data_IF_041448517503
#
_entry.id   IF_041448517503
#
_cell.length_a   1.000
_cell.length_b   1.000
_cell.length_c   1.000
_cell.angle_alpha   90.00
_cell.angle_beta   90.00
_cell.angle_gamma   90.00
#
_symmetry.space_group_name_H-M   'P 1'
#
loop_
_entity.id
_entity.type
_entity.pdbx_description
1 polymer ?
#
# COMPACT_ATOMS: atom_id res chain seq x y z
N UNK A 1 -30.78 16.68 -28.47
CA UNK A 1 -30.46 17.34 -29.48
C UNK A 1 -29.53 16.79 -30.00
N UNK A 2 -28.65 17.14 -30.88
CA UNK A 2 -26.96 16.69 -31.66
C UNK A 2 -26.27 17.12 -30.79
N UNK A 3 -26.27 18.29 -29.74
CA UNK A 3 -25.65 18.25 -29.08
C UNK A 3 -25.17 17.63 -27.67
N UNK A 4 -26.53 17.26 -27.58
CA UNK A 4 -25.88 16.11 -25.93
C UNK A 4 -25.56 14.74 -26.57
N UNK A 5 -25.21 14.57 -27.96
CA UNK A 5 -24.76 13.10 -28.66
C UNK A 5 -22.91 13.51 -28.77
N UNK A 6 -22.70 14.70 -28.72
CA UNK A 6 -21.60 15.00 -29.25
C UNK A 6 -20.39 15.33 -27.87
N UNK A 7 -21.72 15.80 -26.84
CA UNK A 7 -21.24 15.63 -25.29
C UNK A 7 -20.61 14.45 -24.98
N UNK A 8 -21.70 12.96 -25.24
CA UNK A 8 -21.45 11.90 -24.83
C UNK A 8 -20.45 10.95 -25.86
N UNK A 9 -19.73 11.93 -26.50
CA UNK A 9 -18.56 11.79 -27.71
C UNK A 9 -17.11 11.60 -27.20
N UNK A 10 -17.33 12.61 -26.47
CA UNK A 10 -15.92 13.34 -25.68
C UNK A 10 -15.91 12.56 -24.45
N UNK A 11 -14.57 11.37 -24.75
CA UNK A 11 -13.40 10.80 -23.53
C UNK A 11 -13.93 10.23 -22.50
N UNK A 12 -14.22 8.92 -23.21
CA UNK A 12 -13.69 8.04 -21.98
C UNK A 12 -12.02 7.72 -22.37
N UNK A 13 -11.53 8.90 -21.58
CA UNK A 13 -9.78 8.97 -21.85
C UNK A 13 -9.63 7.75 -20.92
N UNK A 14 -9.06 6.67 -21.95
CA UNK A 14 -8.67 4.97 -21.74
C UNK A 14 -7.78 5.67 -20.68
N UNK A 15 -8.47 4.66 -19.35
CA UNK A 15 -7.40 4.73 -18.01
C UNK A 15 -6.31 3.91 -18.45
N UNK A 16 -5.06 4.62 -17.86
CA UNK A 16 -3.41 4.15 -18.00
C UNK A 16 -3.42 3.11 -17.47
N UNK A 17 -3.55 1.96 -18.06
CA UNK A 17 -2.90 0.35 -17.23
C UNK A 17 -1.92 -0.01 -17.46
N UNK A 18 -0.73 -1.35 -16.26
CA UNK A 18 0.44 -1.39 -15.82
C UNK A 18 0.07 -2.35 -15.63
N UNK A 19 0.87 -3.70 -16.21
CA UNK A 19 1.11 -5.15 -15.14
C UNK A 19 2.46 -4.82 -14.81
N UNK A 20 1.80 -6.04 -13.82
CA UNK A 20 3.48 -6.36 -12.96
C UNK A 20 2.81 -7.71 -12.13
N UNK A 21 3.79 -8.32 -12.20
CA UNK A 21 4.28 -9.68 -11.24
C UNK A 21 2.96 -9.68 -9.52
N UNK A 22 3.43 -8.49 -9.01
CA UNK A 22 2.34 -8.26 -7.57
C UNK A 22 2.18 -6.46 -7.67
N UNK A 23 1.07 -6.26 -7.31
CA UNK A 23 0.79 -5.24 -7.19
C UNK A 23 0.62 -5.03 -5.52
N UNK A 24 1.28 -4.49 -4.66
CA UNK A 24 1.39 -4.28 -3.16
C UNK A 24 0.14 -2.98 -2.89
N UNK A 25 -0.88 -3.00 -2.20
CA UNK A 25 -1.61 -1.80 -1.79
C UNK A 25 -1.10 -1.22 -0.61
N UNK A 26 -0.78 -0.22 0.04
CA UNK A 26 -0.31 0.39 1.43
C UNK A 26 1.06 0.46 1.30
N UNK A 27 1.65 1.69 1.12
CA UNK A 27 3.03 1.64 1.59
C UNK A 27 3.54 1.70 3.03
N UNK A 28 2.75 1.41 4.29
CA UNK A 28 3.38 1.15 5.46
C UNK A 28 4.81 0.45 5.94
N UNK A 29 4.83 -0.24 7.10
CA UNK A 29 6.19 -0.93 6.85
C UNK A 29 5.57 -2.49 6.42
N UNK A 30 4.73 -3.00 6.67
CA UNK A 30 4.29 -4.27 5.87
C UNK A 30 4.36 -3.87 4.84
N UNK A 31 4.08 -3.30 3.85
CA UNK A 31 3.98 -3.37 2.05
C UNK A 31 5.38 -3.12 1.59
N UNK A 32 5.82 -1.92 2.63
CA UNK A 32 7.64 -1.85 2.01
C UNK A 32 8.09 -3.21 2.21
N UNK A 33 7.92 -4.04 3.01
CA UNK A 33 8.36 -5.39 3.33
C UNK A 33 8.58 -6.48 2.50
N UNK A 34 6.96 -6.37 2.12
CA UNK A 34 6.79 -7.07 1.42
C UNK A 34 7.03 -6.81 -0.22
N UNK A 35 6.84 -5.59 -0.84
CA UNK A 35 7.65 -5.36 -2.08
C UNK A 35 8.85 -5.69 -1.86
N UNK A 36 9.73 -5.26 -1.17
CA UNK A 36 11.36 -5.37 -1.12
C UNK A 36 11.36 -7.27 -1.18
N UNK A 37 10.85 -7.78 -0.81
CA UNK A 37 10.77 -9.41 -0.49
C UNK A 37 10.46 -9.94 -1.56
N UNK A 38 9.46 -9.56 -2.05
CA UNK A 38 9.28 -10.11 -3.71
C UNK A 38 10.26 -9.56 -4.67
N UNK A 39 10.63 -7.95 -4.52
CA UNK A 39 11.51 -7.75 -5.78
C UNK A 39 13.02 -8.54 -5.39
N UNK A 40 13.50 -8.73 -4.45
CA UNK A 40 14.31 -9.40 -3.92
C UNK A 40 14.65 -11.25 -4.44
N UNK A 41 13.12 -11.71 -5.03
CA UNK A 41 12.93 -12.82 -5.75
C UNK A 41 12.77 -12.60 -7.50
N UNK A 42 12.94 -10.98 -7.64
CA UNK A 42 12.97 -11.13 -9.29
C UNK A 42 11.83 -10.31 -9.77
N UNK A 43 10.87 -10.75 -9.17
CA UNK A 43 9.29 -10.46 -9.36
C UNK A 43 9.82 -8.65 -9.44
N UNK A 44 8.75 -8.06 -10.68
CA UNK A 44 8.27 -6.83 -11.14
C UNK A 44 7.04 -6.65 -10.38
N UNK A 45 7.57 -5.46 -9.27
CA UNK A 45 6.48 -4.81 -8.07
C UNK A 45 6.47 -3.78 -8.81
N UNK A 46 5.01 -3.52 -8.33
CA UNK A 46 4.04 -1.74 -8.06
C UNK A 46 3.79 -1.78 -6.34
N UNK A 47 3.84 -0.70 -5.88
CA UNK A 47 3.86 -0.19 -4.70
C UNK A 47 3.38 1.00 -4.53
N UNK A 48 1.66 0.78 -4.17
CA UNK A 48 0.77 2.03 -4.15
C UNK A 48 0.48 2.71 -2.84
N UNK A 49 0.85 3.87 -2.51
CA UNK A 49 0.74 4.76 -0.96
C UNK A 49 -0.28 6.23 -1.57
N UNK A 50 -0.63 6.14 -0.26
CA UNK A 50 -1.72 7.23 -0.84
C UNK A 50 -0.78 8.56 0.01
N UNK A 51 -0.50 8.48 0.74
CA UNK A 51 0.90 9.14 1.13
C UNK A 51 2.20 9.48 0.42
N UNK A 52 2.85 10.64 1.16
CA UNK A 52 3.91 11.23 -0.07
C UNK A 52 5.09 10.54 0.07
N UNK A 53 5.03 9.94 2.00
CA UNK A 53 6.01 8.92 2.50
C UNK A 53 5.75 7.40 2.81
N UNK A 54 6.78 7.07 2.39
CA UNK A 54 6.94 4.99 2.57
C UNK A 54 6.98 5.10 4.63
N UNK A 55 6.64 3.92 5.02
CA UNK A 55 7.06 3.83 6.36
C UNK A 55 5.35 3.70 7.23
N UNK A 56 4.47 4.60 6.73
CA UNK A 56 2.97 4.33 7.89
C UNK A 56 3.32 5.14 9.08
N UNK A 57 3.13 4.47 9.74
CA UNK A 57 3.18 4.82 11.22
C UNK A 57 4.62 4.99 11.39
N UNK A 58 5.61 4.57 11.45
CA UNK A 58 7.07 4.95 10.98
C UNK A 58 7.23 5.75 10.52
N UNK A 59 6.75 6.28 9.71
CA UNK A 59 7.01 7.58 8.38
C UNK A 59 7.17 8.73 9.80
N UNK A 60 8.08 9.70 9.38
CA UNK A 60 8.17 10.97 9.81
C UNK A 60 6.83 11.65 10.26
N UNK A 61 6.10 11.24 9.13
CA UNK A 61 4.46 12.05 9.51
C UNK A 61 3.95 11.68 11.14
N UNK A 62 4.09 10.04 11.51
CA UNK A 62 3.70 9.96 12.38
C UNK A 62 4.54 9.83 13.69
N UNK A 63 5.46 9.20 13.27
CA UNK A 63 7.12 8.87 14.60
C UNK A 63 6.62 7.95 15.09
N UNK A 64 6.21 6.78 15.20
CA UNK A 64 5.88 5.69 16.02
C UNK A 64 7.27 4.51 15.23
N UNK A 65 7.96 4.51 16.47
CA UNK A 65 8.91 3.94 15.93
C UNK A 65 8.42 2.05 16.02
N UNK A 66 9.27 1.11 15.33
CA UNK A 66 8.62 -0.45 15.81
C UNK A 66 9.03 -0.74 16.66
N UNK A 67 7.99 -1.59 17.11
CA UNK A 67 8.78 -2.36 18.52
C UNK A 67 8.07 -3.82 18.04
N UNK A 68 9.37 -4.45 19.45
CA UNK A 68 8.28 -6.29 19.51
C UNK A 68 9.27 -6.93 18.70
N UNK A 69 10.09 -6.49 17.79
CA UNK A 69 11.17 -7.31 17.06
C UNK A 69 12.22 -7.63 17.70
N UNK A 70 12.60 -9.21 18.07
CA UNK A 70 13.05 -9.29 19.07
C UNK A 70 13.98 -10.57 18.24
N UNK A 71 15.34 -10.12 18.29
CA UNK A 71 16.35 -11.35 17.40
C UNK A 71 16.59 -11.06 15.94
N UNK A 72 15.98 -11.86 14.88
CA UNK A 72 16.80 -11.93 13.68
C UNK A 72 15.53 -10.91 12.89
N UNK A 73 16.20 -9.53 12.40
CA UNK A 73 15.89 -9.15 11.92
C UNK A 73 16.35 -9.32 10.48
N UNK A 74 15.39 -9.13 9.26
CA UNK A 74 15.91 -9.74 8.08
C UNK A 74 17.00 -8.38 7.49
N UNK A 75 17.40 -8.86 6.52
CA UNK A 75 18.38 -7.85 5.46
C UNK A 75 17.22 -6.53 5.05
N UNK A 76 15.82 -6.91 4.94
CA UNK A 76 15.09 -6.37 4.44
C UNK A 76 14.24 -5.21 5.56
N UNK A 77 14.30 -5.59 6.46
CA UNK A 77 14.07 -4.97 7.93
C UNK A 77 14.95 -4.16 8.11
N UNK A 78 16.14 -4.49 7.91
CA UNK A 78 17.43 -3.83 8.13
C UNK A 78 17.50 -2.47 7.25
N UNK A 79 17.11 -2.70 5.95
CA UNK A 79 16.68 -1.33 5.29
C UNK A 79 15.67 -0.32 5.29
N UNK A 80 14.44 -1.03 6.38
CA UNK A 80 13.70 0.29 6.70
C UNK A 80 13.15 0.17 7.62
N UNK A 81 13.58 -0.45 8.68
CA UNK A 81 13.18 -0.46 10.36
C UNK A 81 14.34 1.24 10.90
N UNK A 82 13.12 1.46 12.05
CA UNK A 82 14.17 2.78 12.60
C UNK A 82 14.60 2.12 13.77
N UNK A 83 15.44 3.24 14.09
CA UNK A 83 16.27 3.25 15.62
C UNK A 83 15.21 3.32 16.74
N UNK A 84 15.40 2.69 17.96
CA UNK A 84 14.51 2.83 19.09
C UNK A 84 15.22 4.37 19.53
N UNK A 85 14.00 4.97 19.50
CA UNK A 85 14.10 6.44 20.27
C UNK A 85 12.04 7.03 20.56
N UNK A 86 12.11 7.77 21.58
CA UNK A 86 11.11 7.92 22.23
C UNK A 86 10.04 8.30 21.02
N UNK A 87 8.98 7.91 21.07
CA UNK A 87 7.56 7.90 19.74
C UNK A 87 7.15 9.51 19.72
N UNK A 88 7.05 9.96 18.60
CA UNK A 88 7.24 11.95 18.12
C UNK A 88 8.49 11.99 17.84
N UNK A 89 9.51 11.72 18.27
CA UNK A 89 11.33 12.27 17.85
C UNK A 89 11.14 13.08 16.59
N UNK A 90 11.97 13.79 16.39
CA UNK A 90 11.99 14.13 14.98
C UNK A 90 13.33 13.33 14.07
N UNK A 91 13.73 12.50 15.35
CA UNK A 91 14.96 11.40 14.90
C UNK A 91 14.63 10.68 13.94
N UNK A 92 13.03 10.64 13.70
CA UNK A 92 12.33 9.81 12.51
C UNK A 92 12.59 9.91 11.33
N UNK A 93 13.28 11.69 11.30
CA UNK A 93 13.20 11.81 9.91
C UNK A 93 14.86 11.48 9.33
N UNK A 94 15.68 10.93 10.20
CA UNK A 94 16.75 10.28 9.71
C UNK A 94 16.69 9.08 9.41
N UNK A 95 15.69 8.04 9.55
CA UNK A 95 14.93 6.46 8.99
C UNK A 95 14.37 7.00 8.03
N UNK A 96 13.57 7.78 7.90
CA UNK A 96 12.63 8.08 6.66
C UNK A 96 13.59 8.42 5.67
N UNK A 97 14.85 9.33 5.75
CA UNK A 97 15.64 9.61 4.45
C UNK A 97 17.07 7.92 4.17
N UNK A 98 16.72 6.98 5.44
CA UNK A 98 16.99 5.80 4.84
C UNK A 98 16.22 4.71 4.62
N UNK A 99 14.90 4.79 4.48
CA UNK A 99 13.78 4.70 4.30
C UNK A 99 13.33 5.06 2.50
N UNK A 100 13.93 5.71 2.77
CA UNK A 100 13.48 6.69 1.06
C UNK A 100 14.28 6.29 0.00
N UNK A 101 15.77 6.12 0.22
CA UNK A 101 16.55 5.70 -0.28
C UNK A 101 16.42 4.03 -0.14
N UNK A 102 16.56 3.85 0.14
CA UNK A 102 16.50 2.10 0.56
C UNK A 102 15.24 1.51 -0.43
N UNK A 103 13.77 2.04 -0.79
CA UNK A 103 12.85 2.09 -1.66
C UNK A 103 13.37 2.92 -3.06
N UNK A 104 13.71 3.70 -3.07
CA UNK A 104 14.61 4.59 -4.42
C UNK A 104 15.10 3.59 -5.25
N UNK A 105 16.06 2.70 -4.17
CA UNK A 105 17.29 1.94 -4.89
C UNK A 105 16.54 0.13 -5.39
N UNK A 106 15.53 0.11 -4.49
CA UNK A 106 14.98 -1.12 -4.90
C UNK A 106 14.89 -1.89 -6.23
N UNK A 107 14.54 -0.78 -7.54
CA UNK A 107 13.74 -0.99 -8.64
C UNK A 107 12.01 -1.50 -8.72
N UNK A 108 11.50 -1.06 -7.43
CA UNK A 108 10.22 -1.23 -7.35
C UNK A 108 9.33 -0.02 -7.77
N UNK A 109 8.02 -0.06 -8.47
CA UNK A 109 7.56 1.17 -9.10
C UNK A 109 6.75 1.52 -8.07
N UNK A 110 7.36 2.79 -7.89
CA UNK A 110 6.81 3.94 -6.53
C UNK A 110 5.40 4.72 -6.92
N UNK A 111 4.46 4.50 -6.63
CA UNK A 111 3.54 5.09 -7.00
C UNK A 111 2.70 5.75 -5.32
N UNK A 112 3.75 6.96 -4.73
CA UNK A 112 3.38 7.43 -3.98
C UNK A 112 1.75 8.67 -4.27
N UNK A 113 1.37 9.07 -3.55
CA UNK A 113 0.21 9.83 -3.93
C UNK A 113 -0.82 8.88 -4.75
N UNK A 114 -0.80 7.76 -4.56
CA UNK A 114 -1.92 7.56 -5.26
C UNK A 114 -2.83 6.29 -4.51
N UNK A 115 -4.33 7.27 -4.32
CA UNK A 115 -5.23 6.31 -3.17
C UNK A 115 -5.93 5.43 -3.54
N UNK A 116 -5.95 3.89 -3.46
CA UNK A 116 -6.45 2.78 -3.81
C UNK A 116 -8.13 3.13 -4.03
N UNK A 117 -8.54 3.02 -5.27
CA UNK A 117 -9.91 3.65 -5.03
C UNK A 117 -11.37 2.54 -5.51
N UNK A 118 -11.31 1.18 -6.40
CA UNK A 118 -11.20 0.43 -6.79
C UNK A 118 -10.30 -1.08 -7.27
N UNK A 119 -11.31 -1.97 -7.73
CA UNK A 119 -11.18 -3.10 -7.99
C UNK A 119 -12.05 -4.08 -8.99
N UNK A 120 -11.25 -4.61 -9.91
CA UNK A 120 -11.86 -5.19 -11.01
C UNK A 120 -11.73 -6.79 -10.33
N UNK A 121 -12.74 -7.41 -10.73
CA UNK A 121 -12.93 -9.05 -10.59
C UNK A 121 -13.02 -9.85 -11.46
N UNK A 122 -13.04 -11.34 -11.99
CA UNK A 122 -13.23 -12.11 -12.60
C UNK A 122 -13.15 -13.71 -11.11
N UNK A 123 -14.25 -13.96 -11.32
CA UNK A 123 -14.71 -14.78 -10.35
C UNK A 123 -14.12 -14.33 -8.93
N UNK A 124 -13.99 -15.22 -8.21
CA UNK A 124 -13.31 -14.91 -6.88
C UNK A 124 -11.80 -14.38 -7.23
N UNK A 125 -11.13 -13.97 -8.39
CA UNK A 125 -9.55 -13.44 -7.89
C UNK A 125 -9.77 -11.97 -8.46
N UNK A 126 -9.25 -11.00 -7.54
CA UNK A 126 -8.84 -9.76 -8.09
C UNK A 126 -7.81 -9.73 -9.80
N UNK A 127 -8.13 -9.13 -10.21
CA UNK A 127 -7.70 -8.95 -11.76
C UNK A 127 -6.51 -7.53 -12.18
N UNK A 128 -7.36 -6.45 -11.60
CA UNK A 128 -6.74 -5.41 -11.78
C UNK A 128 -7.52 -4.40 -10.16
N UNK A 129 -6.17 -3.48 -10.00
CA UNK A 129 -6.87 -2.41 -8.90
C UNK A 129 -6.74 -0.92 -10.08
N UNK A 130 -7.76 0.05 -8.83
CA UNK A 130 -7.60 1.45 -9.86
C UNK A 130 -7.27 2.32 -8.50
N UNK A 131 -5.88 2.91 -8.48
CA UNK A 131 -5.52 3.99 -7.88
C UNK A 131 -5.39 5.41 -8.37
N UNK A 132 -6.16 6.64 -7.86
CA UNK A 132 -6.45 7.92 -8.08
C UNK A 132 -5.18 8.80 -7.93
N UNK A 133 -4.07 9.52 -8.24
CA UNK A 133 -3.39 10.00 -7.93
C UNK A 133 -4.00 11.81 -7.28
N UNK A 134 -3.42 12.05 -6.53
CA UNK A 134 -3.77 13.17 -5.33
C UNK A 134 -4.23 14.29 -5.95
N UNK A 135 -3.19 15.10 -6.72
CA UNK A 135 -2.99 15.94 -7.38
C UNK A 135 -3.71 16.59 -8.74
N UNK A 136 -3.32 15.87 -9.75
CA UNK A 136 -4.22 15.15 -10.99
C UNK A 136 -5.86 14.88 -10.58
N UNK A 137 -6.13 14.05 -9.34
CA UNK A 137 -7.06 12.89 -9.53
C UNK A 137 -7.61 12.00 -10.87
N UNK A 138 -6.21 11.92 -11.85
CA UNK A 138 -6.09 10.76 -12.57
C UNK A 138 -6.21 9.50 -12.21
N UNK A 139 -7.14 8.64 -12.56
CA UNK A 139 -7.31 6.89 -12.15
C UNK A 139 -6.15 6.51 -13.29
N UNK A 140 -5.17 5.72 -12.36
CA UNK A 140 -4.43 4.47 -13.25
C UNK A 140 -4.93 3.16 -12.91
N UNK A 141 -4.51 1.93 -13.79
CA UNK A 141 -5.15 0.63 -13.55
C UNK A 141 -3.88 -0.20 -13.55
N UNK A 142 -3.69 -1.06 -12.38
CA UNK A 142 -2.83 -1.69 -11.77
C UNK A 142 -3.38 -3.40 -12.40
N UNK A 143 -2.64 -4.08 -12.89
CA UNK A 143 -3.08 -5.84 -13.44
C UNK A 143 -1.88 -6.42 -12.53
N UNK A 144 -1.97 -7.41 -11.78
CA UNK A 144 -0.96 -8.62 -11.52
C UNK A 144 -2.04 -10.02 -11.24
N UNK A 145 -1.06 -11.16 -11.47
CA UNK A 145 -1.79 -11.92 -10.51
C UNK A 145 -2.10 -12.34 -9.21
N UNK A 146 -1.16 -11.37 -8.58
CA UNK A 146 -1.55 -11.69 -6.96
C UNK A 146 -1.27 -10.01 -6.69
N UNK A 147 -1.83 -9.80 -5.52
CA UNK A 147 -1.83 -8.16 -4.90
C UNK A 147 -2.16 -8.75 -3.22
N UNK A 148 -1.22 -7.50 -3.30
CA UNK A 148 -1.39 -7.83 -1.55
C UNK A 148 -1.86 -6.68 -1.21
N UNK A 149 -2.85 -7.04 0.30
CA UNK A 149 -3.56 -5.65 0.72
C UNK A 149 -3.08 -5.17 2.18
N UNK A 150 -2.04 -4.08 1.91
CA UNK A 150 -1.14 -3.74 3.29
C UNK A 150 -1.65 -2.54 3.78
N UNK A 151 -3.07 -1.98 3.32
CA UNK A 151 -3.41 -0.68 3.38
C UNK A 151 -3.87 0.13 4.90
N UNK A 152 -3.66 -1.16 6.22
CA UNK A 152 -4.07 -1.28 7.39
C UNK A 152 -5.67 -1.55 7.66
N UNK A 153 -6.25 -1.21 6.49
CA UNK A 153 -8.10 -1.09 7.20
C UNK A 153 -8.55 -2.08 6.24
N UNK A 154 -7.95 -3.04 5.21
CA UNK A 154 -8.30 -4.83 4.58
C UNK A 154 -9.06 -3.70 3.33
N UNK A 155 -8.48 -3.06 2.86
CA UNK A 155 -9.41 -2.10 1.58
C UNK A 155 -9.53 -3.35 0.71
N UNK A 156 -9.26 -3.92 -0.03
CA UNK A 156 -9.02 -4.82 -1.26
C UNK A 156 -9.63 -6.11 -0.44
N UNK A 157 -9.70 -6.75 0.54
CA UNK A 157 -10.21 -7.67 1.10
C UNK A 157 -11.87 -7.46 1.60
N UNK A 158 -12.40 -6.40 1.54
CA UNK A 158 -13.52 -5.63 1.82
C UNK A 158 -14.05 -5.50 0.13
N UNK A 159 -13.29 -5.12 -0.86
CA UNK A 159 -13.95 -4.49 -2.38
C UNK A 159 -14.38 -6.08 -2.57
N UNK A 160 -12.92 -6.82 -2.64
CA UNK A 160 -12.68 -7.98 -3.42
C UNK A 160 -14.12 -9.56 -2.35
N UNK A 161 -15.08 -8.51 -1.74
CA UNK A 161 -15.69 -9.44 -0.65
C UNK A 161 -15.41 -10.65 -0.30
N UNK A 162 -14.24 -10.85 0.14
CA UNK A 162 -13.76 -11.39 1.65
C UNK A 162 -14.60 -11.15 2.59
N UNK A 163 -14.55 -12.36 3.37
CA UNK A 163 -15.11 -12.44 4.56
C UNK A 163 -14.54 -11.95 6.12
N UNK A 164 -15.16 -10.99 6.66
CA UNK A 164 -14.08 -9.65 7.61
C UNK A 164 -15.17 -9.66 8.89
N UNK A 165 -14.45 -9.40 9.78
CA UNK A 165 -14.98 -8.98 11.11
C UNK A 165 -14.79 -7.71 11.32
N UNK A 166 -14.94 -6.91 12.40
CA UNK A 166 -15.55 -5.64 12.50
C UNK A 166 -15.88 -4.94 13.66
N UNK A 167 -15.02 -4.27 14.50
CA UNK A 167 -15.07 -3.84 15.87
C UNK A 167 -13.75 -5.28 16.69
N UNK A 168 -14.39 -5.27 18.13
CA UNK A 168 -13.78 -5.96 19.34
C UNK A 168 -14.90 -6.63 19.26
N UNK A 169 -14.43 -8.42 19.86
CA UNK A 169 -15.42 -9.08 20.49
C UNK A 169 -15.67 -8.79 21.97
N UNK A 170 -16.48 -9.73 22.25
CA UNK A 170 -16.83 -9.67 23.80
C UNK A 170 -15.60 -9.91 24.54
N UNK A 171 -15.40 -9.73 25.94
CA UNK A 171 -14.50 -9.61 26.52
C UNK A 171 -14.56 -11.89 26.97
N UNK A 172 -15.97 -11.93 27.13
CA UNK A 172 -16.11 -13.12 27.47
C UNK A 172 -15.99 -14.50 26.52
N UNK A 173 -16.38 -13.79 25.14
CA UNK A 173 -15.66 -14.52 24.27
C UNK A 173 -14.47 -15.60 23.98
N UNK A 174 -13.11 -14.47 24.38
CA UNK A 174 -11.96 -15.18 24.66
C UNK A 174 -11.55 -15.68 25.79
N UNK A 175 -12.03 -15.39 26.94
CA UNK A 175 -12.16 -15.01 28.27
C UNK A 175 -10.86 -14.22 28.91
N UNK A 176 -10.63 -13.02 28.04
CA UNK A 176 -9.63 -11.85 28.03
C UNK A 176 -10.19 -10.95 29.30
N UNK A 177 -9.66 -10.38 30.17
CA UNK A 177 -9.65 -10.02 31.28
C UNK A 177 -9.98 -8.30 31.30
N UNK A 178 -10.12 -7.53 30.37
CA UNK A 178 -10.45 -6.50 29.78
C UNK A 178 -11.86 -6.16 29.03
#
# INVERSE_FOLDING_TARGET
SMLQIVLASHLQEKIPESSFDLVVVGGGMSGCGAALAARAQGLQVALIQDRPLFGGNASEEVRVHSLGIHGYGTEILKKIDTAHYPNGSHKAKIDQVKREKAMAKSGIDLFAHHLACGLEKKGDKIISIEAREAKSGRIRRFRAPVFIDATGDGWLGYWGGADYRYGREAAAQHSEGW
#
